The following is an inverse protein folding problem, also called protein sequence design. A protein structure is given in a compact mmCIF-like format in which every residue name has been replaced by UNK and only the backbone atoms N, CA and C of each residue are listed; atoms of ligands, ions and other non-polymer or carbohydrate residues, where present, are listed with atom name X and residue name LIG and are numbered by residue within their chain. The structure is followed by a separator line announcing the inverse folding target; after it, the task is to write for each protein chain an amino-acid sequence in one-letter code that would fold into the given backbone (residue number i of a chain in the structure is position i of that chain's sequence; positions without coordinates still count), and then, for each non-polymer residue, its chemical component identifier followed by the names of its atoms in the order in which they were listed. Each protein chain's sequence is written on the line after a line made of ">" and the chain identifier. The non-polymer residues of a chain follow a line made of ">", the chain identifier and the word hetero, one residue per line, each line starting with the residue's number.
data_IF_405875186750
#
_entry.id   IF_405875186750
#
_cell.length_a   1.000
_cell.length_b   1.000
_cell.length_c   1.000
_cell.angle_alpha   90.00
_cell.angle_beta   90.00
_cell.angle_gamma   90.00
#
_symmetry.space_group_name_H-M   'P 1'
#
loop_
_entity.id
_entity.type
_entity.pdbx_description
1 polymer ?
2 non-polymer ?
3 non-polymer ?
4 non-polymer ?
5 water ?
#
# COMPACT_ATOMS: atom_id res chain seq x y z
N UNK A 3 -8.42 20.61 15.06
CA UNK A 3 -8.05 19.43 15.91
C UNK A 3 -9.25 18.48 16.03
N UNK A 4 -9.90 18.16 14.91
CA UNK A 4 -11.07 17.27 14.85
C UNK A 4 -10.66 15.80 14.88
N UNK A 5 -11.64 14.89 14.89
CA UNK A 5 -11.43 13.42 14.96
C UNK A 5 -10.87 12.92 13.63
N UNK A 6 -11.44 13.36 12.50
CA UNK A 6 -11.03 12.95 11.13
C UNK A 6 -9.57 13.36 10.88
N UNK A 7 -9.22 14.60 11.21
CA UNK A 7 -7.85 15.16 11.10
C UNK A 7 -6.87 14.30 11.90
N UNK A 8 -7.21 14.01 13.16
CA UNK A 8 -6.38 13.21 14.10
C UNK A 8 -6.13 11.81 13.51
N UNK A 9 -7.19 11.15 13.02
CA UNK A 9 -7.09 9.79 12.44
C UNK A 9 -6.25 9.83 11.16
N UNK A 10 -6.38 10.89 10.35
CA UNK A 10 -5.57 11.04 9.11
C UNK A 10 -4.09 11.31 9.44
N UNK A 11 -3.78 11.96 10.56
CA UNK A 11 -2.37 12.12 11.02
C UNK A 11 -1.79 10.75 11.37
N UNK A 12 -2.56 9.88 12.03
CA UNK A 12 -2.12 8.49 12.34
C UNK A 12 -1.83 7.76 11.02
N UNK A 13 -2.73 7.88 10.04
CA UNK A 13 -2.55 7.28 8.69
C UNK A 13 -1.26 7.79 8.04
N UNK A 14 -0.98 9.09 8.12
CA UNK A 14 0.24 9.69 7.51
C UNK A 14 1.49 9.13 8.21
N UNK A 15 1.44 8.94 9.53
CA UNK A 15 2.53 8.30 10.29
C UNK A 15 2.81 6.89 9.78
N UNK A 16 1.76 6.09 9.60
CA UNK A 16 1.86 4.71 9.04
C UNK A 16 2.53 4.78 7.66
N UNK A 17 2.07 5.67 6.78
CA UNK A 17 2.60 5.80 5.40
C UNK A 17 4.11 6.12 5.46
N UNK A 18 4.52 7.06 6.31
CA UNK A 18 5.96 7.40 6.50
C UNK A 18 6.74 6.15 6.93
N UNK A 19 6.20 5.36 7.88
CA UNK A 19 6.89 4.13 8.33
C UNK A 19 7.01 3.12 7.17
N UNK A 20 5.95 2.93 6.38
CA UNK A 20 5.98 1.95 5.25
C UNK A 20 7.07 2.34 4.24
N UNK A 21 7.38 3.63 4.10
CA UNK A 21 8.37 4.16 3.13
C UNK A 21 9.76 4.32 3.77
N UNK A 22 9.94 3.94 5.04
CA UNK A 22 11.19 4.19 5.82
C UNK A 22 12.22 3.08 5.55
N UNK A 23 13.49 3.36 5.86
CA UNK A 23 14.62 2.42 5.62
C UNK A 23 14.42 1.12 6.40
N UNK A 24 13.77 1.18 7.57
CA UNK A 24 13.55 0.00 8.46
C UNK A 24 12.90 -1.16 7.68
N UNK A 25 12.00 -0.87 6.74
CA UNK A 25 11.16 -1.89 6.05
C UNK A 25 11.55 -2.04 4.57
N UNK A 26 12.61 -1.38 4.10
CA UNK A 26 12.95 -1.27 2.66
C UNK A 26 13.23 -2.65 2.03
N UNK A 27 13.73 -3.62 2.80
CA UNK A 27 14.12 -4.95 2.27
C UNK A 27 12.90 -5.67 1.67
N UNK A 28 11.70 -5.43 2.20
CA UNK A 28 10.45 -6.10 1.72
C UNK A 28 9.43 -5.09 1.17
N UNK A 29 9.62 -3.78 1.36
CA UNK A 29 8.65 -2.75 0.91
C UNK A 29 8.92 -2.31 -0.54
N UNK A 30 10.13 -2.49 -1.07
CA UNK A 30 10.57 -1.84 -2.33
C UNK A 30 9.70 -2.22 -3.53
N UNK A 31 9.13 -3.45 -3.66
CA UNK A 31 8.26 -3.74 -4.80
C UNK A 31 6.98 -2.89 -4.87
N UNK A 32 6.62 -2.22 -3.77
CA UNK A 32 5.35 -1.46 -3.61
C UNK A 32 5.58 0.06 -3.67
N UNK A 33 6.81 0.51 -3.94
CA UNK A 33 7.17 1.95 -3.94
C UNK A 33 6.55 2.69 -5.13
N UNK A 34 6.48 2.04 -6.30
CA UNK A 34 6.04 2.69 -7.57
C UNK A 34 5.07 1.77 -8.30
N UNK A 35 4.26 2.30 -9.26
CA UNK A 35 3.36 1.46 -10.04
C UNK A 35 4.09 0.30 -10.72
N UNK A 36 3.45 -0.87 -10.79
CA UNK A 36 3.94 -2.05 -11.56
C UNK A 36 4.13 -1.61 -13.02
N UNK A 37 5.35 -1.74 -13.54
CA UNK A 37 5.67 -1.53 -14.98
C UNK A 37 5.51 -2.88 -15.68
N UNK A 38 4.29 -3.21 -16.10
CA UNK A 38 3.90 -4.53 -16.64
C UNK A 38 4.76 -4.87 -17.86
N UNK A 39 4.89 -3.92 -18.80
CA UNK A 39 5.67 -4.06 -20.06
C UNK A 39 7.12 -4.42 -19.75
N UNK A 40 7.76 -3.67 -18.84
CA UNK A 40 9.18 -3.83 -18.45
C UNK A 40 9.42 -5.20 -17.80
N UNK A 41 8.43 -5.74 -17.07
CA UNK A 41 8.54 -7.03 -16.33
C UNK A 41 8.05 -8.20 -17.20
N UNK A 42 7.53 -7.93 -18.40
CA UNK A 42 7.03 -8.95 -19.34
C UNK A 42 5.67 -9.50 -18.95
N UNK A 43 4.93 -8.79 -18.09
CA UNK A 43 3.63 -9.23 -17.52
C UNK A 43 2.50 -8.70 -18.40
N UNK A 44 2.36 -9.24 -19.61
CA UNK A 44 1.47 -8.70 -20.68
C UNK A 44 -0.01 -9.00 -20.39
N UNK A 45 -0.31 -9.74 -19.31
CA UNK A 45 -1.70 -10.03 -18.86
C UNK A 45 -2.06 -9.23 -17.60
N UNK A 46 -1.15 -8.43 -17.05
CA UNK A 46 -1.33 -7.77 -15.71
C UNK A 46 -2.60 -6.92 -15.72
N UNK A 47 -2.79 -6.07 -16.73
CA UNK A 47 -3.90 -5.08 -16.78
C UNK A 47 -5.21 -5.72 -17.25
N UNK A 48 -5.19 -6.99 -17.69
CA UNK A 48 -6.42 -7.78 -17.97
C UNK A 48 -6.94 -8.38 -16.66
N UNK A 49 -6.05 -8.65 -15.70
CA UNK A 49 -6.38 -9.34 -14.42
C UNK A 49 -6.59 -8.30 -13.30
N UNK A 50 -5.77 -7.25 -13.26
CA UNK A 50 -5.82 -6.18 -12.22
C UNK A 50 -6.51 -4.95 -12.83
N UNK A 51 -7.74 -4.67 -12.39
CA UNK A 51 -8.60 -3.58 -12.92
C UNK A 51 -8.26 -2.24 -12.25
N UNK A 52 -7.76 -2.27 -11.01
CA UNK A 52 -7.46 -1.05 -10.20
C UNK A 52 -6.06 -1.15 -9.61
N UNK A 53 -5.00 -0.83 -10.39
CA UNK A 53 -3.63 -0.83 -9.85
C UNK A 53 -3.48 0.17 -8.70
N UNK A 54 -2.62 -0.14 -7.74
CA UNK A 54 -2.35 0.77 -6.59
C UNK A 54 -0.93 0.52 -6.07
N UNK A 55 -0.29 1.57 -5.55
CA UNK A 55 1.11 1.52 -5.06
C UNK A 55 1.30 2.66 -4.05
N UNK A 56 2.40 2.65 -3.29
CA UNK A 56 2.60 3.62 -2.18
C UNK A 56 2.86 5.05 -2.68
N UNK A 57 3.41 5.24 -3.88
CA UNK A 57 3.63 6.59 -4.47
C UNK A 57 2.28 7.24 -4.78
N UNK A 58 1.31 6.46 -5.26
CA UNK A 58 -0.07 6.94 -5.54
C UNK A 58 -0.75 7.29 -4.21
N UNK A 59 -0.59 6.46 -3.18
CA UNK A 59 -1.17 6.73 -1.83
C UNK A 59 -0.57 8.04 -1.29
N UNK A 60 0.74 8.23 -1.44
CA UNK A 60 1.44 9.46 -0.96
C UNK A 60 0.89 10.70 -1.68
N UNK A 61 0.72 10.61 -3.01
CA UNK A 61 0.18 11.71 -3.85
C UNK A 61 -1.22 12.09 -3.36
N UNK A 62 -2.08 11.09 -3.12
CA UNK A 62 -3.48 11.31 -2.68
C UNK A 62 -3.50 11.96 -1.29
N UNK A 63 -2.60 11.55 -0.38
CA UNK A 63 -2.50 12.16 0.98
C UNK A 63 -2.06 13.62 0.85
N UNK A 64 -1.04 13.91 0.03
CA UNK A 64 -0.48 15.28 -0.16
C UNK A 64 -1.54 16.21 -0.77
N UNK A 65 -2.40 15.68 -1.64
CA UNK A 65 -3.45 16.44 -2.37
C UNK A 65 -4.74 16.55 -1.54
N UNK A 66 -4.76 16.01 -0.32
CA UNK A 66 -5.93 16.02 0.60
C UNK A 66 -7.11 15.30 -0.07
N UNK A 67 -6.83 14.21 -0.79
CA UNK A 67 -7.84 13.38 -1.50
C UNK A 67 -8.63 12.56 -0.47
N UNK A 68 -7.95 11.95 0.51
CA UNK A 68 -8.57 11.08 1.54
C UNK A 68 -9.36 11.93 2.53
N UNK A 69 -10.64 11.60 2.72
CA UNK A 69 -11.55 12.34 3.64
C UNK A 69 -11.61 11.64 5.00
N UNK A 70 -11.19 10.37 5.09
CA UNK A 70 -11.19 9.61 6.37
C UNK A 70 -10.18 8.45 6.30
N UNK A 71 -9.91 7.83 7.44
CA UNK A 71 -8.91 6.74 7.60
C UNK A 71 -9.34 5.51 6.79
N UNK A 72 -10.65 5.24 6.68
CA UNK A 72 -11.20 4.05 5.99
C UNK A 72 -10.84 4.12 4.49
N UNK A 73 -10.90 5.30 3.88
CA UNK A 73 -10.58 5.50 2.44
C UNK A 73 -9.09 5.21 2.21
N UNK A 74 -8.22 5.70 3.10
CA UNK A 74 -6.75 5.43 3.08
C UNK A 74 -6.49 3.92 3.19
N UNK A 75 -7.09 3.25 4.17
CA UNK A 75 -6.88 1.81 4.44
C UNK A 75 -7.33 0.99 3.22
N UNK A 76 -8.42 1.39 2.56
CA UNK A 76 -8.97 0.69 1.38
C UNK A 76 -7.92 0.67 0.25
N UNK A 77 -7.21 1.77 0.03
CA UNK A 77 -6.17 1.86 -1.03
C UNK A 77 -4.96 0.98 -0.65
N UNK A 78 -4.51 1.02 0.61
CA UNK A 78 -3.34 0.20 1.04
C UNK A 78 -3.70 -1.28 0.89
N UNK A 79 -4.90 -1.69 1.31
CA UNK A 79 -5.32 -3.12 1.23
C UNK A 79 -5.54 -3.54 -0.23
N UNK A 80 -6.03 -2.64 -1.09
CA UNK A 80 -6.18 -2.91 -2.55
C UNK A 80 -4.82 -3.30 -3.14
N UNK A 81 -3.77 -2.56 -2.77
CA UNK A 81 -2.38 -2.82 -3.22
C UNK A 81 -1.97 -4.27 -2.86
N UNK A 82 -2.22 -4.71 -1.62
CA UNK A 82 -1.89 -6.10 -1.18
C UNK A 82 -2.77 -7.12 -1.93
N UNK A 83 -4.07 -6.85 -2.05
CA UNK A 83 -5.04 -7.76 -2.73
C UNK A 83 -4.61 -8.01 -4.19
N UNK A 84 -4.17 -6.96 -4.89
CA UNK A 84 -3.69 -7.08 -6.30
C UNK A 84 -2.52 -8.07 -6.36
N UNK A 85 -1.58 -7.95 -5.42
CA UNK A 85 -0.40 -8.84 -5.32
C UNK A 85 -0.86 -10.30 -5.13
N UNK A 86 -1.81 -10.54 -4.22
CA UNK A 86 -2.32 -11.91 -3.90
C UNK A 86 -3.14 -12.47 -5.08
N UNK A 87 -3.80 -11.62 -5.86
CA UNK A 87 -4.63 -12.06 -7.02
C UNK A 87 -3.74 -12.50 -8.19
N UNK A 88 -2.70 -11.73 -8.53
CA UNK A 88 -1.90 -11.91 -9.76
C UNK A 88 -0.82 -12.99 -9.57
N UNK A 89 -0.17 -13.04 -8.40
CA UNK A 89 1.09 -13.80 -8.20
C UNK A 89 0.81 -15.18 -7.60
N UNK A 90 1.53 -16.24 -8.05
CA UNK A 90 1.51 -17.52 -7.36
C UNK A 90 1.98 -17.36 -5.91
N UNK A 91 1.39 -18.11 -4.95
CA UNK A 91 1.66 -17.89 -3.53
C UNK A 91 3.10 -18.18 -3.07
N UNK A 92 3.93 -18.81 -3.91
CA UNK A 92 5.33 -19.20 -3.58
C UNK A 92 6.34 -18.21 -4.18
N UNK A 93 5.89 -17.18 -4.91
CA UNK A 93 6.75 -16.09 -5.42
C UNK A 93 7.21 -15.23 -4.24
N UNK A 94 8.46 -14.76 -4.26
CA UNK A 94 9.07 -13.95 -3.17
C UNK A 94 8.23 -12.69 -2.91
N UNK A 95 7.61 -12.10 -3.94
CA UNK A 95 6.85 -10.82 -3.80
C UNK A 95 5.64 -11.04 -2.87
N UNK A 96 5.07 -12.25 -2.84
CA UNK A 96 3.91 -12.56 -1.95
C UNK A 96 4.39 -12.61 -0.49
N UNK A 97 5.55 -13.23 -0.21
CA UNK A 97 6.15 -13.25 1.14
C UNK A 97 6.42 -11.81 1.61
N UNK A 98 6.89 -10.95 0.71
CA UNK A 98 7.21 -9.53 1.01
C UNK A 98 5.92 -8.75 1.30
N UNK A 99 4.86 -8.97 0.52
CA UNK A 99 3.52 -8.36 0.74
C UNK A 99 2.98 -8.73 2.13
N UNK A 100 3.05 -10.02 2.48
CA UNK A 100 2.58 -10.57 3.78
C UNK A 100 3.27 -9.83 4.93
N UNK A 101 4.59 -9.68 4.85
CA UNK A 101 5.42 -9.01 5.90
C UNK A 101 5.03 -7.53 6.01
N UNK A 102 4.88 -6.82 4.88
CA UNK A 102 4.51 -5.38 4.92
C UNK A 102 3.06 -5.22 5.42
N UNK A 103 2.15 -6.14 5.06
CA UNK A 103 0.74 -6.05 5.52
C UNK A 103 0.67 -6.24 7.05
N UNK A 104 1.52 -7.10 7.61
CA UNK A 104 1.60 -7.33 9.08
C UNK A 104 1.99 -6.01 9.78
N UNK A 105 2.98 -5.30 9.24
CA UNK A 105 3.41 -3.97 9.77
C UNK A 105 2.20 -3.03 9.74
N UNK A 106 1.50 -2.96 8.61
CA UNK A 106 0.35 -2.06 8.39
C UNK A 106 -0.78 -2.39 9.38
N UNK A 107 -1.22 -3.65 9.44
CA UNK A 107 -2.44 -4.03 10.21
C UNK A 107 -2.21 -3.79 11.71
N UNK A 108 -1.03 -4.10 12.23
CA UNK A 108 -0.77 -3.95 13.69
C UNK A 108 -0.73 -2.47 14.07
N UNK A 109 -0.18 -1.59 13.23
CA UNK A 109 -0.16 -0.14 13.57
C UNK A 109 -1.53 0.50 13.29
N UNK A 110 -2.23 0.10 12.23
CA UNK A 110 -3.59 0.63 11.91
C UNK A 110 -4.54 0.35 13.08
N UNK A 111 -4.39 -0.80 13.74
CA UNK A 111 -5.24 -1.25 14.87
C UNK A 111 -5.12 -0.28 16.06
N UNK A 112 -4.01 0.47 16.17
CA UNK A 112 -3.73 1.42 17.28
C UNK A 112 -4.30 2.82 16.96
N UNK A 113 -5.21 2.92 15.99
CA UNK A 113 -5.92 4.17 15.59
C UNK A 113 -6.48 4.87 16.83
N UNK A 114 -6.25 6.20 17.00
CA UNK A 114 -6.87 6.94 18.10
C UNK A 114 -8.39 7.04 17.95
N UNK A 115 -9.12 6.93 19.06
CA UNK A 115 -10.61 6.93 19.12
C UNK A 115 -11.11 8.37 18.97
X LIG B 1 -2.66 -9.48 9.04
X LIG B 1 -1.84 -9.45 7.88
X LIG B 1 -1.90 -9.22 10.28
X LIG B 1 -0.95 -10.22 10.59
X LIG C 1 -11.22 8.91 -5.02
X LIG C 1 -9.85 9.26 -4.86
X LIG C 1 -12.04 10.02 -5.56
X LIG C 1 -11.74 11.27 -4.97
X LIG D 1 -1.68 -17.61 -9.77
X LIG D 1 -0.82 -16.90 -10.64
X LIG D 1 -2.75 -16.76 -9.19
X LIG D 1 -2.76 -16.70 -7.77
X LIG E 1 -4.36 19.38 11.39
X LIG E 1 -5.35 19.81 10.46
X LIG E 1 -5.10 19.19 9.12
X LIG E 1 -4.88 17.79 9.27
X LIG E 1 -5.46 17.02 8.23
X LIG E 1 -4.84 15.66 8.21
X LIG E 1 -3.53 15.74 7.67
X LIG E 1 -3.03 14.49 7.22
X LIG E 1 -1.60 14.63 6.81
X LIG E 1 -1.51 15.43 5.64
X LIG E 1 -0.19 15.54 5.14
X LIG E 1 -0.23 15.90 3.68
X LIG E 1 -1.12 16.98 3.47
X LIG E 1 -0.47 18.20 3.11
X LIG E 1 -1.43 19.10 2.45
X LIG F 1 9.96 -8.61 -8.10
X LIG F 1 10.04 -9.11 -5.74
X LIG F 1 11.67 -10.06 -7.21
X LIG F 1 4.77 -13.02 -12.07
X LIG F 1 4.83 -15.62 -12.38
X LIG F 1 2.84 -14.60 -12.88
X LIG F 1 3.90 -5.58 -6.97
X LIG F 1 4.86 -6.37 -7.73
X LIG F 1 4.52 -7.50 -8.35
X LIG F 1 3.38 -7.95 -8.33
X LIG F 1 5.64 -8.22 -9.06
X LIG F 1 5.35 -9.33 -9.85
X LIG F 1 6.41 -9.99 -10.47
X LIG F 1 7.71 -9.52 -10.29
X LIG F 1 7.91 -8.40 -9.48
X LIG F 1 6.89 -7.76 -8.88
X LIG F 1 9.30 -7.89 -9.27
X LIG F 1 9.49 -6.38 -9.21
X LIG F 1 9.45 -8.46 -6.81
X LIG F 1 11.15 -9.91 -5.94
X LIG F 1 11.07 -9.41 -8.28
X LIG F 1 6.21 -11.17 -11.37
X LIG F 1 7.05 -11.47 -12.22
X LIG F 1 5.08 -11.88 -11.22
X LIG F 1 4.78 -14.40 -11.47
X LIG F 1 3.91 -15.36 -13.44
X LIG F 1 3.47 -13.73 -11.81
#
# INVERSE_FOLDING_TARGET
>A
GSMGKLSEQLKHCNGILKELLSKKHAAYAWPFYKPVDASALGLHDYHDIIKHPMDLSTVKRKMENRDYRDAQEFAADVRLMFSNCYKYNPPDHDVVAMARKLQDVFEFRYAKMPD
>B hetero
1 EDO C1 O1 C2 O2
>C hetero
1 EDO C1 O1 C2 O2
>D hetero
1 EDO C1 O1 C2 O2
>E hetero
1 PE4 O4 C7 C8 O5 C9 C10 O6 C11 C12 O7 C13 C14 O8 C15 C16
>F hetero
1 ULN C13 C15 C17 C22 C24 C26 C01 N02 C03 O04 C05 C06 C07 C08 C09 N10 C11 C12 C14 C16 C18 C19 O20 N21 C23 O25 C27
#
